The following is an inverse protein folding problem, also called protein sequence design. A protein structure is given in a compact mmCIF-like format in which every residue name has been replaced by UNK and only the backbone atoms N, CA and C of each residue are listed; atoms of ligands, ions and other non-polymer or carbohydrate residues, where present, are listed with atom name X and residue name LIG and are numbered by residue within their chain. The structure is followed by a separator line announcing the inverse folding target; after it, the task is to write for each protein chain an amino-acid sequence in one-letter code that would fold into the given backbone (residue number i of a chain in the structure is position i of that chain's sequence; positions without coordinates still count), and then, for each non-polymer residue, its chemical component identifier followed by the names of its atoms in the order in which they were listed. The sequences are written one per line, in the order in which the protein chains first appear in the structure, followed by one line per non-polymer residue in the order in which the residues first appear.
data_IF_090053218332
#
_entry.id   IF_090053218332
#
_cell.length_a   1.000
_cell.length_b   1.000
_cell.length_c   1.000
_cell.angle_alpha   90.00
_cell.angle_beta   90.00
_cell.angle_gamma   90.00
#
_symmetry.space_group_name_H-M   'P 1'
#
loop_
_entity.id
_entity.type
_entity.pdbx_description
1 polymer ?
2 polymer ?
3 water ?
#
loop_
_entity_poly.entity_id
_entity_poly.type
_entity_poly.pdbx_seq_one_letter_code
_entity_poly.pdbx_strand_id
1 'polydeoxyribonucleotide' '(DC)(DC)(DC)(DC)(DT)(DA)(DG)(DC)(DT)(DT)(DT)(DA)(DG)(DC)(DT)(DA)(DT)(DG)(DG)(DG)(DG)(DA)' ?
#
# COMPACT_ATOMS: atom_id res chain seq x y z
N UNK C 4 6.78 -13.54 -7.46
CA UNK C 4 7.02 -12.74 -8.69
C UNK C 4 6.01 -11.60 -8.80
N UNK C 5 6.22 -10.75 -9.81
CA UNK C 5 5.36 -9.60 -10.06
C UNK C 5 3.91 -9.71 -9.55
N UNK C 6 3.21 -10.79 -9.85
CA UNK C 6 1.82 -10.91 -9.39
C UNK C 6 1.58 -12.02 -8.36
N UNK C 7 1.30 -11.61 -7.12
CA UNK C 7 1.08 -12.56 -6.02
C UNK C 7 -0.39 -12.89 -5.73
N UNK C 8 -0.59 -13.83 -4.80
CA UNK C 8 -1.91 -14.26 -4.37
C UNK C 8 -1.94 -14.34 -2.84
N UNK C 9 -2.96 -13.75 -2.24
CA UNK C 9 -3.13 -13.76 -0.80
C UNK C 9 -3.19 -15.21 -0.35
N UNK C 10 -3.15 -15.44 0.97
CA UNK C 10 -3.24 -16.79 1.46
C UNK C 10 -4.66 -17.23 1.13
N UNK C 11 -5.51 -16.23 0.89
CA UNK C 11 -6.90 -16.44 0.51
C UNK C 11 -7.03 -16.08 -0.98
N UNK C 12 -8.05 -15.30 -1.34
CA UNK C 12 -8.23 -14.94 -2.74
C UNK C 12 -7.92 -13.50 -3.15
N UNK C 13 -6.89 -12.89 -2.59
CA UNK C 13 -6.55 -11.53 -2.98
C UNK C 13 -5.42 -11.57 -4.01
N UNK C 14 -5.68 -11.07 -5.21
CA UNK C 14 -4.69 -11.05 -6.29
C UNK C 14 -3.99 -9.69 -6.22
N UNK C 15 -2.68 -9.68 -5.98
CA UNK C 15 -1.99 -8.41 -5.83
C UNK C 15 -0.53 -8.26 -6.27
N UNK C 16 -0.14 -6.99 -6.33
CA UNK C 16 1.20 -6.56 -6.65
C UNK C 16 1.29 -5.21 -5.97
N UNK C 17 1.95 -5.17 -4.82
CA UNK C 17 2.07 -3.92 -4.08
C UNK C 17 3.52 -3.56 -3.81
N UNK C 18 4.13 -2.85 -4.75
CA UNK C 18 5.51 -2.45 -4.60
C UNK C 18 5.59 -1.05 -4.00
N UNK C 19 6.48 -0.89 -3.03
CA UNK C 19 6.66 0.38 -2.38
C UNK C 19 8.11 0.79 -2.37
N UNK C 20 8.32 2.09 -2.52
CA UNK C 20 9.65 2.70 -2.42
C UNK C 20 9.66 3.28 -1.03
N UNK C 21 10.58 2.85 -0.19
CA UNK C 21 10.63 3.37 1.17
C UNK C 21 11.99 4.03 1.39
N UNK C 22 11.99 5.19 2.02
CA UNK C 22 13.22 5.90 2.28
C UNK C 22 13.17 6.63 3.64
N UNK C 23 14.18 6.44 4.48
CA UNK C 23 14.24 7.13 5.76
C UNK C 23 15.70 7.46 6.07
N UNK C 24 15.93 8.49 6.87
CA UNK C 24 17.29 8.91 7.17
C UNK C 24 17.65 8.84 8.64
N UNK C 25 18.95 8.79 8.94
CA UNK C 25 19.35 8.73 10.35
C UNK C 25 19.05 10.05 11.05
N UNK C 26 19.13 10.05 12.38
CA UNK C 26 18.89 11.25 13.16
C UNK C 26 19.82 12.32 12.61
N UNK C 27 19.34 13.55 12.54
CA UNK C 27 20.15 14.65 12.03
C UNK C 27 20.66 14.40 10.63
N UNK C 28 20.10 13.40 9.96
CA UNK C 28 20.53 13.09 8.61
C UNK C 28 22.04 12.81 8.66
N UNK C 29 22.48 12.24 9.77
CA UNK C 29 23.90 11.92 9.97
C UNK C 29 24.38 10.89 8.95
N UNK C 30 25.62 11.03 8.50
CA UNK C 30 26.16 10.11 7.52
C UNK C 30 26.84 8.89 8.13
N UNK C 31 26.07 8.12 8.89
CA UNK C 31 26.58 6.92 9.55
C UNK C 31 26.40 5.66 8.73
N UNK C 32 25.47 5.70 7.76
CA UNK C 32 25.23 4.53 6.93
C UNK C 32 26.36 4.27 5.92
N UNK C 33 27.49 3.82 6.42
CA UNK C 33 28.64 3.51 5.59
C UNK C 33 29.38 2.37 6.26
N UNK C 34 30.30 1.74 5.53
CA UNK C 34 31.07 0.65 6.08
C UNK C 34 30.32 -0.37 6.94
N UNK C 35 30.91 -0.70 8.08
CA UNK C 35 30.34 -1.68 8.99
C UNK C 35 28.86 -1.48 9.26
N UNK C 36 28.47 -0.25 9.56
CA UNK C 36 27.07 0.05 9.84
C UNK C 36 26.15 -0.23 8.66
N UNK C 37 26.54 0.22 7.47
CA UNK C 37 25.76 0.02 6.27
C UNK C 37 25.55 -1.47 6.01
N UNK C 38 26.61 -2.26 6.13
CA UNK C 38 26.53 -3.71 5.93
C UNK C 38 25.54 -4.40 6.87
N UNK C 39 25.69 -4.16 8.17
CA UNK C 39 24.81 -4.75 9.17
C UNK C 39 23.37 -4.27 8.99
N UNK C 40 23.20 -3.00 8.67
CA UNK C 40 21.86 -2.45 8.47
C UNK C 40 21.14 -3.27 7.40
N UNK C 41 21.80 -3.47 6.26
CA UNK C 41 21.20 -4.24 5.18
C UNK C 41 20.92 -5.68 5.60
N UNK C 42 21.82 -6.27 6.40
CA UNK C 42 21.60 -7.64 6.83
C UNK C 42 20.38 -7.73 7.75
N UNK C 43 20.31 -6.81 8.70
CA UNK C 43 19.20 -6.79 9.64
C UNK C 43 17.86 -6.57 8.91
N UNK C 44 17.86 -5.68 7.93
CA UNK C 44 16.63 -5.41 7.18
C UNK C 44 16.22 -6.69 6.45
N UNK C 45 17.22 -7.44 5.99
CA UNK C 45 16.98 -8.67 5.24
C UNK C 45 16.26 -9.69 6.10
N UNK C 46 16.73 -9.85 7.34
CA UNK C 46 16.12 -10.79 8.26
C UNK C 46 14.69 -10.39 8.56
N UNK C 47 14.46 -9.10 8.74
CA UNK C 47 13.13 -8.62 9.03
C UNK C 47 12.17 -8.93 7.89
N UNK C 48 12.60 -8.69 6.65
CA UNK C 48 11.77 -8.94 5.47
C UNK C 48 11.34 -10.40 5.32
N UNK C 49 12.29 -11.31 5.45
CA UNK C 49 11.99 -12.74 5.34
C UNK C 49 11.01 -13.12 6.42
N UNK C 50 11.25 -12.60 7.62
CA UNK C 50 10.40 -12.87 8.76
C UNK C 50 9.00 -12.30 8.59
N UNK C 51 8.91 -11.10 8.05
CA UNK C 51 7.61 -10.45 7.85
C UNK C 51 7.05 -10.71 6.45
N UNK C 52 7.69 -11.63 5.74
CA UNK C 52 7.26 -12.00 4.40
C UNK C 52 7.27 -10.84 3.43
N UNK C 53 8.29 -9.99 3.53
CA UNK C 53 8.38 -8.86 2.62
C UNK C 53 9.44 -9.15 1.57
N UNK C 54 9.10 -8.89 0.33
CA UNK C 54 10.01 -9.14 -0.78
C UNK C 54 10.87 -7.93 -1.07
N UNK C 55 12.13 -7.96 -0.67
CA UNK C 55 12.99 -6.82 -0.98
C UNK C 55 13.43 -6.93 -2.43
N UNK C 56 12.81 -6.16 -3.30
CA UNK C 56 13.16 -6.18 -4.71
C UNK C 56 14.54 -5.54 -4.88
N UNK C 57 14.71 -4.34 -4.34
CA UNK C 57 15.97 -3.61 -4.40
C UNK C 57 16.23 -2.89 -3.07
N UNK C 58 17.51 -2.66 -2.76
CA UNK C 58 17.87 -1.98 -1.53
C UNK C 58 19.31 -1.47 -1.50
N UNK C 59 19.49 -0.17 -1.44
CA UNK C 59 20.82 0.40 -1.37
C UNK C 59 20.82 1.56 -0.41
N UNK C 60 21.98 1.85 0.16
CA UNK C 60 22.14 2.95 1.10
C UNK C 60 23.13 3.95 0.54
N UNK C 61 23.01 5.20 0.97
CA UNK C 61 23.93 6.22 0.51
C UNK C 61 24.27 7.23 1.58
N UNK C 62 25.02 6.77 2.58
CA UNK C 62 25.48 7.60 3.68
C UNK C 62 24.43 8.12 4.66
N UNK C 63 23.58 9.04 4.21
CA UNK C 63 22.57 9.60 5.10
C UNK C 63 21.15 9.07 4.89
N UNK C 64 21.02 7.95 4.19
CA UNK C 64 19.70 7.36 3.97
C UNK C 64 19.74 5.93 3.41
N UNK C 65 18.61 5.26 3.47
CA UNK C 65 18.49 3.91 2.95
C UNK C 65 17.27 3.91 2.05
N UNK C 66 17.42 3.34 0.85
CA UNK C 66 16.32 3.31 -0.12
C UNK C 66 15.93 1.83 -0.34
N UNK C 67 14.67 1.50 -0.05
CA UNK C 67 14.18 0.13 -0.21
C UNK C 67 13.02 0.03 -1.20
N UNK C 68 13.09 -0.98 -2.06
CA UNK C 68 12.02 -1.24 -3.02
C UNK C 68 11.47 -2.58 -2.58
N UNK C 69 10.27 -2.54 -2.02
CA UNK C 69 9.68 -3.76 -1.49
C UNK C 69 8.30 -4.14 -1.97
N UNK C 70 8.03 -5.43 -1.90
CA UNK C 70 6.73 -5.97 -2.25
C UNK C 70 6.12 -6.40 -0.92
N UNK C 71 4.95 -5.87 -0.59
CA UNK C 71 4.32 -6.19 0.69
C UNK C 71 2.84 -6.59 0.61
N UNK C 72 2.51 -7.71 1.26
CA UNK C 72 1.14 -8.20 1.30
C UNK C 72 0.25 -7.07 1.81
N UNK C 73 -0.70 -6.60 0.96
CA UNK C 73 -1.59 -5.53 1.37
C UNK C 73 -2.32 -5.73 2.70
N UNK C 74 -2.53 -6.98 3.09
CA UNK C 74 -3.22 -7.25 4.34
C UNK C 74 -2.33 -6.98 5.54
N UNK C 75 -1.02 -7.07 5.31
CA UNK C 75 -0.03 -6.86 6.36
C UNK C 75 0.13 -5.39 6.70
N UNK C 76 0.50 -4.57 5.72
CA UNK C 76 0.66 -3.16 5.99
C UNK C 76 2.09 -2.66 6.05
N UNK C 77 2.43 -1.78 5.11
CA UNK C 77 3.75 -1.20 5.00
C UNK C 77 4.37 -0.70 6.30
N UNK C 78 3.59 0.01 7.10
CA UNK C 78 4.09 0.55 8.35
C UNK C 78 4.50 -0.51 9.37
N UNK C 79 4.03 -1.75 9.21
CA UNK C 79 4.43 -2.78 10.16
C UNK C 79 5.84 -3.21 9.82
N UNK C 80 6.14 -3.28 8.54
CA UNK C 80 7.47 -3.65 8.07
C UNK C 80 8.49 -2.56 8.45
N UNK C 81 8.09 -1.30 8.30
CA UNK C 81 8.94 -0.16 8.63
C UNK C 81 9.16 -0.13 10.14
N UNK C 82 8.07 -0.20 10.91
CA UNK C 82 8.16 -0.19 12.36
C UNK C 82 9.23 -1.17 12.80
N UNK C 83 9.13 -2.41 12.34
CA UNK C 83 10.08 -3.46 12.71
C UNK C 83 11.48 -3.20 12.17
N UNK C 84 11.58 -2.92 10.88
CA UNK C 84 12.89 -2.70 10.29
C UNK C 84 13.62 -1.55 11.01
N UNK C 85 12.92 -0.46 11.27
CA UNK C 85 13.57 0.65 11.95
C UNK C 85 13.85 0.35 13.44
N UNK C 86 12.83 -0.15 14.13
CA UNK C 86 12.97 -0.44 15.54
C UNK C 86 14.10 -1.39 15.90
N UNK C 87 14.10 -2.56 15.25
CA UNK C 87 15.13 -3.55 15.50
C UNK C 87 16.51 -3.06 15.08
N UNK C 88 16.67 -2.69 13.81
CA UNK C 88 17.96 -2.22 13.32
C UNK C 88 18.57 -1.18 14.26
N UNK C 89 17.71 -0.32 14.79
CA UNK C 89 18.16 0.72 15.71
C UNK C 89 18.71 0.09 17.00
N UNK C 90 17.99 -0.88 17.54
CA UNK C 90 18.43 -1.52 18.78
C UNK C 90 19.72 -2.28 18.57
N UNK C 91 19.76 -3.06 17.51
CA UNK C 91 20.94 -3.85 17.22
C UNK C 91 22.14 -2.98 16.91
N UNK C 92 22.02 -2.15 15.88
CA UNK C 92 23.14 -1.29 15.50
C UNK C 92 23.67 -0.42 16.65
N UNK C 93 22.79 0.11 17.49
CA UNK C 93 23.25 0.93 18.61
C UNK C 93 23.97 0.06 19.64
N UNK C 94 23.61 -1.21 19.65
CA UNK C 94 24.25 -2.15 20.56
C UNK C 94 25.60 -2.56 19.96
N UNK C 95 25.64 -2.77 18.65
CA UNK C 95 26.88 -3.18 17.99
C UNK C 95 27.92 -2.08 17.82
N UNK C 96 27.48 -0.86 17.48
CA UNK C 96 28.42 0.25 17.30
C UNK C 96 28.05 1.38 18.25
N UNK C 97 28.85 1.56 19.29
CA UNK C 97 28.57 2.58 20.29
C UNK C 97 28.50 4.05 19.89
N UNK C 98 29.16 4.45 18.81
CA UNK C 98 29.08 5.85 18.45
C UNK C 98 27.66 6.20 18.00
N UNK C 99 26.88 5.18 17.66
CA UNK C 99 25.50 5.39 17.25
C UNK C 99 24.61 5.58 18.47
N UNK C 100 25.13 5.17 19.63
CA UNK C 100 24.39 5.29 20.88
C UNK C 100 24.81 6.53 21.67
N UNK C 101 26.11 6.75 21.75
CA UNK C 101 26.64 7.89 22.50
C UNK C 101 26.51 9.25 21.81
N UNK C 102 26.46 9.25 20.49
CA UNK C 102 26.36 10.51 19.77
C UNK C 102 24.96 10.88 19.30
N UNK C 103 24.04 9.92 19.28
CA UNK C 103 22.67 10.23 18.86
C UNK C 103 21.64 9.78 19.88
N UNK C 104 20.56 10.56 20.04
CA UNK C 104 19.53 10.17 21.01
C UNK C 104 18.78 8.92 20.57
N UNK C 105 18.71 8.75 19.25
CA UNK C 105 18.04 7.61 18.64
C UNK C 105 18.79 7.35 17.33
N UNK C 106 18.50 6.26 16.64
CA UNK C 106 19.20 6.01 15.40
C UNK C 106 18.48 6.71 14.27
N UNK C 107 17.16 6.61 14.28
CA UNK C 107 16.29 7.18 13.25
C UNK C 107 15.47 8.36 13.74
N UNK C 108 14.57 8.83 12.88
CA UNK C 108 13.67 9.92 13.23
C UNK C 108 12.28 9.32 13.15
N UNK C 109 11.25 10.14 13.36
CA UNK C 109 9.89 9.65 13.28
C UNK C 109 9.35 9.84 11.87
N UNK C 110 10.25 10.15 10.95
CA UNK C 110 9.84 10.36 9.58
C UNK C 110 10.24 9.21 8.67
N UNK C 111 9.71 9.23 7.46
CA UNK C 111 10.02 8.24 6.44
C UNK C 111 9.20 8.62 5.23
N UNK C 112 9.67 8.22 4.06
CA UNK C 112 9.01 8.52 2.80
C UNK C 112 8.50 7.22 2.19
N UNK C 113 7.29 7.26 1.63
CA UNK C 113 6.68 6.08 1.02
C UNK C 113 5.93 6.43 -0.28
N UNK C 114 6.22 5.69 -1.35
CA UNK C 114 5.52 5.92 -2.61
C UNK C 114 5.25 4.58 -3.32
N UNK C 115 4.02 4.43 -3.82
CA UNK C 115 3.66 3.23 -4.55
C UNK C 115 4.21 3.29 -5.96
N UNK C 116 4.71 2.15 -6.43
CA UNK C 116 5.30 2.06 -7.76
C UNK C 116 4.68 0.94 -8.59
N UNK C 117 4.28 1.28 -9.81
CA UNK C 117 3.68 0.32 -10.70
C UNK C 117 2.99 1.00 -11.86
N UNK C 118 2.89 0.32 -12.98
CA UNK C 118 2.26 0.90 -14.13
C UNK C 118 0.89 0.33 -14.43
N UNK C 119 0.17 1.07 -15.27
CA UNK C 119 -1.17 0.65 -15.67
C UNK C 119 -1.26 -0.87 -15.85
N UNK C 120 -2.15 -1.51 -15.07
CA UNK C 120 -2.31 -2.96 -15.19
C UNK C 120 -2.94 -3.36 -16.53
N UNK C 121 -4.01 -2.67 -16.90
CA UNK C 121 -4.68 -2.93 -18.17
C UNK C 121 -5.04 -4.39 -18.45
N UNK C 122 -4.08 -5.13 -18.96
CA UNK C 122 -4.32 -6.52 -19.30
C UNK C 122 -4.42 -7.44 -18.09
N UNK C 123 -3.60 -7.18 -17.08
CA UNK C 123 -3.64 -8.01 -15.89
C UNK C 123 -5.02 -7.94 -15.25
N UNK C 124 -5.62 -6.76 -15.29
CA UNK C 124 -6.95 -6.57 -14.72
C UNK C 124 -8.01 -7.30 -15.54
N UNK C 125 -7.81 -7.35 -16.85
CA UNK C 125 -8.74 -8.05 -17.74
C UNK C 125 -8.71 -9.56 -17.50
N UNK C 126 -7.50 -10.08 -17.32
CA UNK C 126 -7.33 -11.51 -17.08
C UNK C 126 -7.92 -11.90 -15.73
N UNK C 127 -7.88 -10.98 -14.78
CA UNK C 127 -8.42 -11.22 -13.45
C UNK C 127 -9.93 -11.40 -13.49
N UNK C 128 -10.60 -10.51 -14.20
CA UNK C 128 -12.05 -10.53 -14.33
C UNK C 128 -12.50 -11.76 -15.08
N UNK C 129 -11.88 -11.96 -16.25
CA UNK C 129 -12.17 -13.08 -17.13
C UNK C 129 -12.11 -14.43 -16.43
N UNK C 130 -11.21 -14.56 -15.47
CA UNK C 130 -11.05 -15.83 -14.77
C UNK C 130 -11.83 -16.03 -13.47
N UNK C 131 -12.67 -15.08 -13.11
CA UNK C 131 -13.49 -15.26 -11.93
C UNK C 131 -14.55 -16.25 -12.38
N UNK C 132 -15.12 -17.02 -11.45
CA UNK C 132 -16.15 -17.98 -11.82
C UNK C 132 -17.46 -17.26 -12.08
N UNK C 133 -18.24 -17.75 -13.04
CA UNK C 133 -19.53 -17.14 -13.34
C UNK C 133 -20.65 -18.10 -12.94
N UNK C 134 -20.28 -19.14 -12.19
CA UNK C 134 -21.21 -20.14 -11.70
C UNK C 134 -20.42 -21.16 -10.89
N UNK C 135 -21.08 -22.19 -10.39
CA UNK C 135 -20.39 -23.22 -9.61
C UNK C 135 -20.09 -24.46 -10.42
N UNK C 136 -20.40 -24.39 -11.72
CA UNK C 136 -20.17 -25.51 -12.62
C UNK C 136 -18.71 -25.90 -12.62
N UNK C 137 -18.42 -27.17 -12.92
CA UNK C 137 -17.06 -27.72 -12.98
C UNK C 137 -16.07 -26.88 -13.77
N UNK C 138 -16.37 -26.65 -15.03
CA UNK C 138 -15.49 -25.85 -15.88
C UNK C 138 -15.02 -24.57 -15.18
N UNK C 139 -15.98 -23.82 -14.64
CA UNK C 139 -15.63 -22.57 -13.96
C UNK C 139 -14.66 -22.77 -12.81
N UNK C 140 -14.92 -23.75 -11.96
CA UNK C 140 -14.02 -23.99 -10.83
C UNK C 140 -12.64 -24.34 -11.36
N UNK C 141 -12.59 -25.02 -12.49
CA UNK C 141 -11.32 -25.42 -13.09
C UNK C 141 -10.61 -24.19 -13.66
N UNK C 142 -11.37 -23.29 -14.26
CA UNK C 142 -10.80 -22.08 -14.84
C UNK C 142 -10.14 -21.25 -13.74
N UNK C 143 -10.85 -21.08 -12.63
CA UNK C 143 -10.37 -20.31 -11.50
C UNK C 143 -9.18 -20.97 -10.82
N UNK C 144 -9.28 -22.26 -10.56
CA UNK C 144 -8.18 -22.96 -9.91
C UNK C 144 -6.91 -22.74 -10.73
N UNK C 145 -7.00 -23.06 -12.01
CA UNK C 145 -5.87 -22.92 -12.91
C UNK C 145 -5.25 -21.52 -12.86
N UNK C 146 -6.11 -20.50 -12.78
CA UNK C 146 -5.66 -19.11 -12.71
C UNK C 146 -4.87 -18.80 -11.44
N UNK C 147 -5.52 -18.93 -10.29
CA UNK C 147 -4.87 -18.63 -9.03
C UNK C 147 -3.71 -19.57 -8.74
N UNK C 148 -3.87 -20.84 -9.03
CA UNK C 148 -2.81 -21.81 -8.80
C UNK C 148 -1.55 -21.39 -9.54
N UNK C 149 -1.72 -20.65 -10.65
CA UNK C 149 -0.58 -20.21 -11.45
C UNK C 149 -0.05 -18.86 -11.02
N UNK C 150 -0.31 -18.51 -9.76
CA UNK C 150 0.13 -17.23 -9.20
C UNK C 150 1.21 -17.45 -8.14
N UNK C 151 2.02 -16.42 -7.90
CA UNK C 151 3.08 -16.49 -6.90
C UNK C 151 2.52 -16.31 -5.49
N UNK C 152 3.26 -16.76 -4.49
CA UNK C 152 2.81 -16.62 -3.11
C UNK C 152 3.94 -16.25 -2.17
N UNK C 153 3.60 -16.10 -0.89
CA UNK C 153 4.58 -15.77 0.13
C UNK C 153 4.36 -16.64 1.35
N UNK C 154 5.14 -17.72 1.41
CA UNK C 154 5.06 -18.68 2.51
C UNK C 154 5.89 -18.19 3.69
N UNK C 155 6.72 -19.07 4.23
CA UNK C 155 7.59 -18.77 5.36
C UNK C 155 6.88 -17.96 6.46
N UNK D 4 -3.73 15.93 -3.33
CA UNK D 4 -2.82 15.91 -4.52
C UNK D 4 -1.63 14.98 -4.32
N UNK D 5 -1.12 14.47 -5.44
CA UNK D 5 0.01 13.54 -5.52
C UNK D 5 0.87 13.27 -4.26
N UNK D 6 1.46 14.29 -3.63
CA UNK D 6 2.32 14.04 -2.47
C UNK D 6 1.81 14.56 -1.12
N UNK D 7 1.32 13.64 -0.28
CA UNK D 7 0.76 13.99 1.03
C UNK D 7 1.68 13.83 2.24
N UNK D 8 1.14 14.18 3.40
CA UNK D 8 1.84 14.09 4.67
C UNK D 8 0.87 13.53 5.72
N UNK D 9 1.38 12.66 6.57
CA UNK D 9 0.59 12.03 7.62
C UNK D 9 0.22 13.07 8.66
N UNK D 10 -0.62 12.69 9.64
CA UNK D 10 -1.00 13.60 10.71
C UNK D 10 0.28 13.88 11.48
N UNK D 11 1.26 12.99 11.29
CA UNK D 11 2.55 13.10 11.93
C UNK D 11 3.60 13.51 10.90
N UNK D 12 4.66 12.71 10.74
CA UNK D 12 5.71 13.05 9.79
C UNK D 12 5.99 12.05 8.67
N UNK D 13 4.95 11.43 8.13
CA UNK D 13 5.15 10.49 7.04
C UNK D 13 4.83 11.22 5.73
N UNK D 14 5.81 11.29 4.83
CA UNK D 14 5.62 11.95 3.54
C UNK D 14 5.28 10.82 2.57
N UNK D 15 4.07 10.84 2.00
CA UNK D 15 3.67 9.73 1.12
C UNK D 15 2.75 10.01 -0.05
N UNK D 16 2.72 9.02 -0.94
CA UNK D 16 1.87 8.99 -2.12
C UNK D 16 1.70 7.49 -2.35
N UNK D 17 0.56 6.97 -1.93
CA UNK D 17 0.28 5.56 -2.07
C UNK D 17 -1.01 5.42 -2.87
N UNK D 18 -0.86 5.14 -4.16
CA UNK D 18 -2.01 5.00 -5.05
C UNK D 18 -2.28 3.54 -5.38
N UNK D 19 -3.54 3.17 -5.38
CA UNK D 19 -3.90 1.79 -5.64
C UNK D 19 -5.03 1.63 -6.63
N UNK D 20 -4.89 0.61 -7.47
CA UNK D 20 -5.91 0.22 -8.43
C UNK D 20 -6.65 -0.87 -7.66
N UNK D 21 -7.97 -0.77 -7.59
CA UNK D 21 -8.74 -1.76 -6.88
C UNK D 21 -9.91 -2.22 -7.73
N UNK D 22 -10.06 -3.55 -7.81
CA UNK D 22 -11.13 -4.14 -8.57
C UNK D 22 -11.72 -5.38 -7.88
N UNK D 23 -13.04 -5.49 -7.87
CA UNK D 23 -13.69 -6.66 -7.32
C UNK D 23 -14.93 -6.87 -8.19
N UNK D 24 -15.43 -8.09 -8.24
CA UNK D 24 -16.57 -8.38 -9.08
C UNK D 24 -17.75 -8.91 -8.29
N UNK D 25 -18.97 -8.75 -8.82
CA UNK D 25 -20.13 -9.27 -8.11
C UNK D 25 -20.03 -10.80 -8.04
N UNK D 26 -20.79 -11.40 -7.14
CA UNK D 26 -20.81 -12.85 -7.01
C UNK D 26 -21.14 -13.36 -8.40
N UNK D 27 -20.53 -14.47 -8.77
CA UNK D 27 -20.78 -15.09 -10.08
C UNK D 27 -20.47 -14.19 -11.26
N UNK D 28 -19.78 -13.08 -11.01
CA UNK D 28 -19.43 -12.16 -12.07
C UNK D 28 -20.74 -11.73 -12.75
N UNK D 29 -21.80 -11.67 -11.96
CA UNK D 29 -23.12 -11.30 -12.44
C UNK D 29 -23.10 -9.86 -12.93
N UNK D 30 -23.64 -9.63 -14.13
CA UNK D 30 -23.67 -8.28 -14.69
C UNK D 30 -24.78 -7.44 -14.10
N UNK D 31 -24.63 -7.07 -12.83
CA UNK D 31 -25.64 -6.27 -12.15
C UNK D 31 -25.22 -4.83 -11.88
N UNK D 32 -23.95 -4.51 -12.13
CA UNK D 32 -23.50 -3.14 -11.91
C UNK D 32 -23.89 -2.25 -13.08
N UNK D 33 -25.19 -1.98 -13.16
CA UNK D 33 -25.74 -1.14 -14.21
C UNK D 33 -26.94 -0.39 -13.66
N UNK D 34 -27.40 0.61 -14.42
CA UNK D 34 -28.54 1.39 -14.00
C UNK D 34 -28.52 1.86 -12.56
N UNK D 35 -29.67 1.78 -11.90
CA UNK D 35 -29.83 2.20 -10.52
C UNK D 35 -28.73 1.70 -9.59
N UNK D 36 -28.52 0.38 -9.59
CA UNK D 36 -27.52 -0.24 -8.75
C UNK D 36 -26.12 0.36 -8.89
N UNK D 37 -25.72 0.63 -10.13
CA UNK D 37 -24.42 1.23 -10.41
C UNK D 37 -24.31 2.62 -9.79
N UNK D 38 -25.33 3.44 -9.99
CA UNK D 38 -25.35 4.79 -9.45
C UNK D 38 -25.23 4.76 -7.95
N UNK D 39 -26.10 3.99 -7.30
CA UNK D 39 -26.08 3.88 -5.86
C UNK D 39 -24.77 3.29 -5.37
N UNK D 40 -24.20 2.37 -6.15
CA UNK D 40 -22.93 1.77 -5.76
C UNK D 40 -21.87 2.84 -5.69
N UNK D 41 -21.73 3.66 -6.73
CA UNK D 41 -20.74 4.71 -6.73
C UNK D 41 -20.98 5.70 -5.60
N UNK D 42 -22.25 6.05 -5.37
CA UNK D 42 -22.57 6.99 -4.30
C UNK D 42 -22.07 6.45 -2.96
N UNK D 43 -22.40 5.19 -2.68
CA UNK D 43 -22.00 4.55 -1.44
C UNK D 43 -20.48 4.52 -1.27
N UNK D 44 -19.76 4.16 -2.31
CA UNK D 44 -18.31 4.11 -2.23
C UNK D 44 -17.77 5.52 -1.98
N UNK D 45 -18.47 6.53 -2.50
CA UNK D 45 -18.02 7.91 -2.31
C UNK D 45 -18.11 8.30 -0.84
N UNK D 46 -19.18 7.87 -0.19
CA UNK D 46 -19.38 8.18 1.22
C UNK D 46 -18.36 7.44 2.08
N UNK D 47 -18.09 6.18 1.77
CA UNK D 47 -17.14 5.42 2.56
C UNK D 47 -15.73 5.99 2.41
N UNK D 48 -15.39 6.46 1.21
CA UNK D 48 -14.06 7.03 0.96
C UNK D 48 -13.83 8.29 1.79
N UNK D 49 -14.83 9.16 1.82
CA UNK D 49 -14.72 10.41 2.58
C UNK D 49 -14.72 10.13 4.07
N UNK D 50 -15.52 9.16 4.50
CA UNK D 50 -15.53 8.84 5.91
C UNK D 50 -14.19 8.28 6.33
N UNK D 51 -13.58 7.48 5.46
CA UNK D 51 -12.29 6.84 5.75
C UNK D 51 -11.09 7.63 5.23
N UNK D 52 -11.34 8.88 4.85
CA UNK D 52 -10.30 9.76 4.35
C UNK D 52 -9.58 9.20 3.14
N UNK D 53 -10.26 8.36 2.38
CA UNK D 53 -9.63 7.81 1.20
C UNK D 53 -9.94 8.70 0.02
N UNK D 54 -8.92 8.97 -0.77
CA UNK D 54 -9.08 9.83 -1.93
C UNK D 54 -9.40 9.00 -3.17
N UNK D 55 -10.60 9.18 -3.72
CA UNK D 55 -10.94 8.44 -4.94
C UNK D 55 -10.52 9.26 -6.14
N UNK D 56 -9.38 8.91 -6.73
CA UNK D 56 -8.89 9.62 -7.90
C UNK D 56 -9.77 9.32 -9.12
N UNK D 57 -10.11 8.05 -9.30
CA UNK D 57 -10.96 7.62 -10.41
C UNK D 57 -11.78 6.41 -9.99
N UNK D 58 -12.97 6.31 -10.57
CA UNK D 58 -13.89 5.21 -10.28
C UNK D 58 -14.82 5.01 -11.48
N UNK D 59 -15.06 3.76 -11.79
CA UNK D 59 -15.92 3.44 -12.91
C UNK D 59 -16.31 1.99 -12.78
N UNK D 60 -17.55 1.68 -13.15
CA UNK D 60 -18.01 0.31 -13.09
C UNK D 60 -18.16 -0.10 -14.53
N UNK D 61 -18.45 -1.36 -14.76
CA UNK D 61 -18.65 -1.85 -16.10
C UNK D 61 -19.33 -3.20 -16.11
N UNK D 62 -20.62 -3.18 -15.77
CA UNK D 62 -21.46 -4.37 -15.73
C UNK D 62 -21.12 -5.40 -14.68
N UNK D 63 -19.98 -6.06 -14.82
CA UNK D 63 -19.60 -7.11 -13.87
C UNK D 63 -18.41 -6.81 -12.95
N UNK D 64 -18.10 -5.55 -12.73
CA UNK D 64 -16.99 -5.18 -11.84
C UNK D 64 -16.84 -3.67 -11.65
N UNK D 65 -16.30 -3.27 -10.51
CA UNK D 65 -16.10 -1.86 -10.24
C UNK D 65 -14.59 -1.60 -10.20
N UNK D 66 -14.15 -0.51 -10.79
CA UNK D 66 -12.74 -0.22 -10.84
C UNK D 66 -12.51 1.09 -10.12
N UNK D 67 -11.64 1.05 -9.12
CA UNK D 67 -11.33 2.22 -8.31
C UNK D 67 -9.84 2.55 -8.31
N UNK D 68 -9.52 3.84 -8.40
CA UNK D 68 -8.14 4.31 -8.34
C UNK D 68 -8.13 5.18 -7.11
N UNK D 69 -7.64 4.63 -6.01
CA UNK D 69 -7.63 5.35 -4.75
C UNK D 69 -6.24 5.65 -4.18
N UNK D 70 -6.22 6.67 -3.34
CA UNK D 70 -5.01 7.09 -2.65
C UNK D 70 -5.38 6.95 -1.18
N UNK D 71 -4.65 6.11 -0.46
CA UNK D 71 -4.95 5.82 0.94
C UNK D 71 -3.76 6.03 1.89
N UNK D 72 -4.04 6.60 3.07
CA UNK D 72 -2.98 6.82 4.05
C UNK D 72 -2.35 5.46 4.33
N UNK D 73 -1.05 5.32 4.05
CA UNK D 73 -0.33 4.07 4.27
C UNK D 73 -0.51 3.47 5.65
N UNK D 74 -0.77 4.32 6.64
CA UNK D 74 -0.96 3.85 8.01
C UNK D 74 -2.38 3.36 8.25
N UNK D 75 -3.25 3.51 7.25
CA UNK D 75 -4.63 3.08 7.40
C UNK D 75 -4.87 1.65 6.90
N UNK D 76 -4.30 1.31 5.76
CA UNK D 76 -4.46 -0.04 5.28
C UNK D 76 -5.53 -0.26 4.23
N UNK D 77 -5.08 -0.59 3.03
CA UNK D 77 -5.95 -0.83 1.89
C UNK D 77 -7.19 -1.67 2.19
N UNK D 78 -7.00 -2.79 2.86
CA UNK D 78 -8.12 -3.69 3.14
C UNK D 78 -9.21 -3.11 4.03
N UNK D 79 -8.92 -2.03 4.75
CA UNK D 79 -9.94 -1.44 5.62
C UNK D 79 -10.89 -0.62 4.79
N UNK D 80 -10.40 -0.08 3.67
CA UNK D 80 -11.24 0.69 2.78
C UNK D 80 -12.09 -0.29 1.96
N UNK D 81 -11.46 -1.37 1.52
CA UNK D 81 -12.14 -2.39 0.73
C UNK D 81 -13.18 -3.12 1.59
N UNK D 82 -12.81 -3.47 2.81
CA UNK D 82 -13.73 -4.17 3.71
C UNK D 82 -15.01 -3.38 3.85
N UNK D 83 -14.88 -2.09 4.18
CA UNK D 83 -16.03 -1.24 4.37
C UNK D 83 -16.76 -0.97 3.06
N UNK D 84 -16.01 -0.73 2.00
CA UNK D 84 -16.64 -0.48 0.71
C UNK D 84 -17.48 -1.69 0.31
N UNK D 85 -16.87 -2.87 0.26
CA UNK D 85 -17.64 -4.05 -0.12
C UNK D 85 -18.70 -4.35 0.92
N UNK D 86 -18.31 -4.33 2.19
CA UNK D 86 -19.23 -4.64 3.27
C UNK D 86 -20.50 -3.81 3.30
N UNK D 87 -20.34 -2.50 3.29
CA UNK D 87 -21.48 -1.61 3.35
C UNK D 87 -22.31 -1.62 2.08
N UNK D 88 -21.67 -1.47 0.92
CA UNK D 88 -22.40 -1.44 -0.34
C UNK D 88 -23.28 -2.68 -0.45
N UNK D 89 -22.74 -3.82 -0.04
CA UNK D 89 -23.50 -5.06 -0.10
C UNK D 89 -24.75 -4.99 0.76
N UNK D 90 -24.59 -4.53 2.01
CA UNK D 90 -25.71 -4.45 2.92
C UNK D 90 -26.78 -3.50 2.40
N UNK D 91 -26.36 -2.32 1.96
CA UNK D 91 -27.29 -1.33 1.46
C UNK D 91 -27.93 -1.76 0.15
N UNK D 92 -27.10 -2.01 -0.85
CA UNK D 92 -27.60 -2.41 -2.16
C UNK D 92 -28.58 -3.56 -2.10
N UNK D 93 -28.25 -4.61 -1.34
CA UNK D 93 -29.15 -5.75 -1.24
C UNK D 93 -30.41 -5.35 -0.48
N UNK D 94 -30.32 -4.24 0.23
CA UNK D 94 -31.46 -3.76 0.99
C UNK D 94 -32.34 -2.92 0.08
N UNK D 95 -31.72 -2.20 -0.86
CA UNK D 95 -32.46 -1.35 -1.78
C UNK D 95 -32.98 -2.06 -3.01
N UNK D 96 -32.31 -3.13 -3.41
CA UNK D 96 -32.73 -3.87 -4.60
C UNK D 96 -32.80 -5.34 -4.24
N UNK D 97 -34.00 -5.90 -4.28
CA UNK D 97 -34.19 -7.30 -3.92
C UNK D 97 -33.64 -8.33 -4.88
N UNK D 98 -33.58 -8.03 -6.16
CA UNK D 98 -33.05 -9.04 -7.08
C UNK D 98 -31.60 -9.32 -6.72
N UNK D 99 -31.00 -8.45 -5.92
CA UNK D 99 -29.62 -8.66 -5.49
C UNK D 99 -29.60 -9.53 -4.25
N UNK D 100 -30.70 -9.52 -3.51
CA UNK D 100 -30.82 -10.30 -2.28
C UNK D 100 -31.39 -11.70 -2.50
N UNK D 101 -32.38 -11.83 -3.36
CA UNK D 101 -32.99 -13.12 -3.61
C UNK D 101 -32.25 -14.01 -4.59
N UNK D 102 -31.61 -13.40 -5.58
CA UNK D 102 -30.88 -14.18 -6.58
C UNK D 102 -29.41 -14.48 -6.27
N UNK D 103 -28.84 -13.80 -5.27
CA UNK D 103 -27.45 -14.05 -4.90
C UNK D 103 -27.29 -14.24 -3.39
N UNK D 104 -26.40 -15.16 -2.97
CA UNK D 104 -26.18 -15.40 -1.55
C UNK D 104 -25.47 -14.23 -0.86
N UNK D 105 -24.70 -13.48 -1.64
CA UNK D 105 -23.96 -12.31 -1.18
C UNK D 105 -23.85 -11.39 -2.39
N UNK D 106 -23.40 -10.15 -2.22
CA UNK D 106 -23.30 -9.28 -3.38
C UNK D 106 -21.96 -9.49 -4.05
N UNK D 107 -20.92 -9.54 -3.22
CA UNK D 107 -19.55 -9.69 -3.69
C UNK D 107 -18.98 -11.07 -3.39
N UNK D 108 -17.69 -11.24 -3.65
CA UNK D 108 -17.00 -12.48 -3.37
C UNK D 108 -15.93 -12.13 -2.35
N UNK D 109 -15.13 -13.12 -1.96
CA UNK D 109 -14.07 -12.86 -1.00
C UNK D 109 -12.79 -12.51 -1.73
N UNK D 110 -12.92 -12.20 -3.01
CA UNK D 110 -11.76 -11.85 -3.80
C UNK D 110 -11.78 -10.39 -4.20
N UNK D 111 -10.62 -9.91 -4.61
CA UNK D 111 -10.47 -8.53 -5.06
C UNK D 111 -9.08 -8.44 -5.66
N UNK D 112 -8.86 -7.45 -6.51
CA UNK D 112 -7.57 -7.26 -7.14
C UNK D 112 -6.97 -5.92 -6.69
N UNK D 113 -5.69 -5.93 -6.34
CA UNK D 113 -5.00 -4.73 -5.87
C UNK D 113 -3.61 -4.57 -6.48
N UNK D 114 -3.35 -3.41 -7.07
CA UNK D 114 -2.03 -3.17 -7.63
C UNK D 114 -1.59 -1.74 -7.33
N UNK D 115 -0.35 -1.61 -6.89
CA UNK D 115 0.20 -0.29 -6.57
C UNK D 115 0.53 0.39 -7.89
N UNK D 116 0.37 1.71 -7.94
CA UNK D 116 0.66 2.45 -9.14
C UNK D 116 1.43 3.74 -8.85
N UNK D 117 2.30 4.09 -9.79
CA UNK D 117 3.12 5.28 -9.66
C UNK D 117 4.50 4.97 -10.20
N UNK D 118 5.21 5.98 -10.68
CA UNK D 118 6.54 5.72 -11.19
C UNK D 118 7.60 6.01 -10.16
N UNK D 119 8.85 5.91 -10.60
CA UNK D 119 10.00 6.17 -9.74
C UNK D 119 9.94 7.60 -9.18
N UNK D 120 10.35 7.75 -7.91
CA UNK D 120 10.37 9.03 -7.18
C UNK D 120 11.51 9.97 -7.57
N UNK D 121 12.69 9.40 -7.79
CA UNK D 121 13.88 10.15 -8.19
C UNK D 121 14.06 11.53 -7.54
N UNK D 122 13.57 12.56 -8.20
CA UNK D 122 13.74 13.91 -7.67
C UNK D 122 12.98 14.16 -6.39
N UNK D 123 11.81 13.53 -6.23
CA UNK D 123 10.99 13.70 -5.04
C UNK D 123 11.70 13.15 -3.81
N UNK D 124 12.47 12.09 -4.00
CA UNK D 124 13.23 11.49 -2.90
C UNK D 124 14.39 12.38 -2.51
N UNK D 125 15.01 13.02 -3.50
CA UNK D 125 16.14 13.92 -3.26
C UNK D 125 15.68 15.13 -2.45
N UNK D 126 14.50 15.63 -2.75
CA UNK D 126 13.97 16.77 -2.04
C UNK D 126 13.56 16.37 -0.62
N UNK D 127 13.07 15.13 -0.49
CA UNK D 127 12.68 14.63 0.83
C UNK D 127 13.89 14.62 1.75
N UNK D 128 14.98 14.03 1.27
CA UNK D 128 16.21 13.95 2.06
C UNK D 128 16.80 15.31 2.35
N UNK D 129 16.96 16.12 1.31
CA UNK D 129 17.54 17.47 1.43
C UNK D 129 16.88 18.35 2.49
N UNK D 130 15.58 18.15 2.72
CA UNK D 130 14.84 18.94 3.70
C UNK D 130 14.73 18.33 5.10
N UNK D 131 15.41 17.21 5.33
CA UNK D 131 15.39 16.64 6.67
C UNK D 131 16.36 17.54 7.43
N UNK D 132 16.08 17.81 8.70
CA UNK D 132 16.97 18.64 9.50
C UNK D 132 18.27 17.91 9.79
N UNK D 133 19.38 18.66 9.82
CA UNK D 133 20.66 18.06 10.14
C UNK D 133 21.13 18.52 11.51
N UNK D 134 20.23 19.20 12.23
CA UNK D 134 20.53 19.70 13.56
C UNK D 134 19.30 20.40 14.10
N UNK D 135 19.35 20.83 15.36
CA UNK D 135 18.21 21.52 15.95
C UNK D 135 18.24 23.03 15.75
N UNK D 136 19.27 23.53 15.06
CA UNK D 136 19.38 24.97 14.81
C UNK D 136 18.09 25.49 14.16
N UNK D 137 17.72 26.73 14.46
CA UNK D 137 16.52 27.37 13.91
C UNK D 137 16.37 27.24 12.39
N UNK D 138 17.46 27.47 11.65
CA UNK D 138 17.38 27.36 10.21
C UNK D 138 16.93 25.99 9.72
N UNK D 139 17.34 24.95 10.42
CA UNK D 139 16.93 23.61 10.03
C UNK D 139 15.45 23.39 10.35
N UNK D 140 15.01 23.88 11.50
CA UNK D 140 13.60 23.73 11.87
C UNK D 140 12.69 24.51 10.92
N UNK D 141 13.22 25.57 10.31
CA UNK D 141 12.45 26.38 9.36
C UNK D 141 12.40 25.66 8.03
N UNK D 142 13.55 25.17 7.58
CA UNK D 142 13.66 24.43 6.33
C UNK D 142 12.66 23.28 6.33
N UNK D 143 12.61 22.56 7.46
CA UNK D 143 11.72 21.42 7.61
C UNK D 143 10.25 21.82 7.73
N UNK D 144 9.95 22.73 8.64
CA UNK D 144 8.57 23.16 8.78
C UNK D 144 8.06 23.66 7.45
N UNK D 145 8.87 24.47 6.77
CA UNK D 145 8.50 25.02 5.48
C UNK D 145 8.12 23.92 4.51
N UNK D 146 8.98 22.90 4.42
CA UNK D 146 8.79 21.76 3.53
C UNK D 146 7.48 21.02 3.78
N UNK D 147 7.29 20.53 5.00
CA UNK D 147 6.08 19.78 5.34
C UNK D 147 4.80 20.59 5.30
N UNK D 148 4.87 21.88 5.61
CA UNK D 148 3.70 22.74 5.59
C UNK D 148 3.24 22.89 4.15
N UNK D 149 4.18 22.75 3.23
CA UNK D 149 3.86 22.88 1.81
C UNK D 149 3.51 21.52 1.23
N UNK D 150 2.79 20.72 2.01
CA UNK D 150 2.37 19.40 1.58
C UNK D 150 0.88 19.18 1.84
N UNK D 151 0.28 18.34 1.01
CA UNK D 151 -1.14 18.02 1.12
C UNK D 151 -1.44 17.14 2.33
N UNK D 152 -2.67 17.21 2.82
CA UNK D 152 -3.09 16.40 3.95
C UNK D 152 -4.49 15.87 3.71
N UNK D 153 -4.98 15.10 4.67
CA UNK D 153 -6.32 14.51 4.60
C UNK D 153 -7.02 14.68 5.95
N UNK D 154 -7.71 15.81 6.08
CA UNK D 154 -8.43 16.14 7.30
C UNK D 154 -9.67 15.25 7.48
N UNK D 155 -10.79 15.88 7.80
CA UNK D 155 -12.06 15.20 7.99
C UNK D 155 -11.92 13.90 8.80
#
# INVERSE_FOLDING_TARGET
MSNAVLYKSNHNVVYSCKYHIVWCPKYRRKVLVGAVEMRLKEIIQEVAKELRVEIIEMQTDKDHIHILADIDPSFGVMKFIKTAKGRSSRILRQEFNHLKTKLPTLWTNSCFISTVGGAPLNVVKQYIENQQNSNRPKQKEKWKSYVDNLQTKAL
MSNAVLYKSNHNVVYSCKYHIVWCPKYRRKVLVGAVEMRLKEIIQEVAKELRVEIIEMQTDKDHIHILADIDPSFGVMKFIKTAKGRSSRILRQEFNHLKTKLPTLWTNSCFISTVGGAPLNVVKQYIENQQNSNRPKQKEKWKSYVDNLQTKAL
#
